data_IF_894589103734
#
_entry.id   IF_894589103734
#
_cell.length_a   1.000
_cell.length_b   1.000
_cell.length_c   1.000
_cell.angle_alpha   90.00
_cell.angle_beta   90.00
_cell.angle_gamma   90.00
#
_symmetry.space_group_name_H-M   'P 1'
#
loop_
_entity.id
_entity.type
_entity.pdbx_description
1 polymer ?
#
# COMPACT_ATOMS: atom_id res chain seq x y z
N UNK A 1 -10.59 -22.91 -25.29
CA UNK A 1 -11.02 -22.96 -24.58
C UNK A 1 -10.86 -21.98 -23.58
N UNK A 2 -12.44 -21.68 -23.00
CA UNK A 2 -12.07 -20.36 -22.32
C UNK A 2 -11.68 -20.90 -20.98
N UNK A 3 -10.65 -20.27 -20.50
CA UNK A 3 -10.09 -20.21 -18.89
C UNK A 3 -11.16 -20.30 -17.81
N UNK A 4 -11.06 -21.13 -17.16
CA UNK A 4 -11.40 -22.07 -16.20
C UNK A 4 -11.17 -21.67 -14.69
N UNK A 5 -9.71 -20.87 -14.68
CA UNK A 5 -9.12 -20.82 -12.88
C UNK A 5 -7.83 -19.45 -14.25
N UNK A 6 -7.48 -18.58 -12.82
CA UNK A 6 -6.34 -17.43 -13.15
C UNK A 6 -5.77 -17.14 -11.74
N UNK A 7 -4.56 -16.95 -11.30
CA UNK A 7 -3.61 -16.53 -10.44
C UNK A 7 -3.11 -15.28 -11.09
N UNK A 8 -4.01 -14.11 -10.03
CA UNK A 8 -3.26 -13.24 -10.39
C UNK A 8 -2.27 -12.74 -8.76
N UNK A 9 -0.72 -12.28 -9.61
CA UNK A 9 0.13 -11.78 -8.72
C UNK A 9 -0.28 -10.00 -8.19
N UNK A 10 -0.61 -9.88 -7.01
CA UNK A 10 -0.88 -8.30 -6.37
C UNK A 10 0.27 -7.92 -5.46
N UNK A 11 1.04 -7.32 -5.48
CA UNK A 11 2.17 -6.59 -4.49
C UNK A 11 1.57 -5.55 -3.40
N UNK A 12 1.84 -5.62 -2.34
CA UNK A 12 1.68 -4.86 -0.66
C UNK A 12 2.07 -3.19 -1.32
N UNK A 13 1.46 -2.95 -0.79
CA UNK A 13 1.43 -1.00 -0.73
C UNK A 13 1.83 -0.48 0.44
N UNK A 14 2.96 0.65 0.29
CA UNK A 14 2.81 1.54 1.35
C UNK A 14 2.45 2.99 0.96
N UNK A 15 1.28 3.67 1.90
CA UNK A 15 0.86 4.62 1.30
C UNK A 15 1.35 6.07 1.99
N UNK A 16 0.86 6.84 1.70
CA UNK A 16 0.85 8.83 2.55
C UNK A 16 2.57 8.97 2.81
N UNK A 17 3.56 8.57 2.24
CA UNK A 17 4.32 8.58 2.73
C UNK A 17 5.37 9.67 3.68
N UNK A 18 4.52 9.47 4.82
CA UNK A 18 4.39 10.64 6.18
C UNK A 18 3.44 12.35 5.51
N UNK A 19 3.83 13.14 5.04
CA UNK A 19 2.86 14.10 4.37
C UNK A 19 2.36 14.21 3.07
N UNK A 20 2.83 12.94 2.76
CA UNK A 20 2.16 12.70 0.77
C UNK A 20 0.21 11.83 1.28
N UNK A 21 -0.36 12.34 2.22
CA UNK A 21 -1.54 11.83 2.89
C UNK A 21 -2.33 11.89 1.54
N UNK A 22 -3.49 10.58 1.51
CA UNK A 22 -4.15 10.31 0.22
C UNK A 22 -3.47 10.73 -1.08
N UNK A 23 -1.89 11.06 -1.31
CA UNK A 23 -1.87 11.28 -2.84
C UNK A 23 -0.36 10.42 -2.92
N UNK A 24 0.09 9.77 -1.91
CA UNK A 24 1.66 9.39 -2.45
C UNK A 24 1.66 7.34 -1.97
N UNK A 25 2.46 7.12 -3.06
CA UNK A 25 2.40 5.36 -2.68
C UNK A 25 3.21 4.56 -3.36
N UNK A 26 3.71 3.39 -2.47
CA UNK A 26 4.79 2.57 -3.55
C UNK A 26 4.14 1.22 -3.15
N UNK A 27 4.08 0.52 -4.07
CA UNK A 27 4.54 -1.08 -4.12
C UNK A 27 5.65 -1.74 -3.54
N UNK A 28 5.28 -2.73 -2.88
CA UNK A 28 6.33 -3.53 -2.41
C UNK A 28 6.82 -4.52 -2.49
N UNK A 29 8.23 -5.38 -3.11
CA UNK A 29 7.81 -7.22 -3.47
C UNK A 29 8.01 -7.73 -1.93
N UNK A 30 6.43 -7.53 -1.60
CA UNK A 30 5.62 -8.53 -0.91
C UNK A 30 4.30 -8.69 -1.22
N UNK A 31 3.90 -9.98 -1.56
CA UNK A 31 2.99 -10.57 -2.23
C UNK A 31 1.48 -11.07 -2.25
N UNK A 32 0.31 -10.73 -2.58
CA UNK A 32 -0.64 -11.63 -2.31
C UNK A 32 -0.53 -12.21 -3.68
N UNK A 33 -0.80 -13.74 -4.09
CA UNK A 33 -1.53 -14.94 -5.01
C UNK A 33 -3.16 -14.70 -4.87
N UNK A 34 -3.91 -14.08 -5.68
CA UNK A 34 -5.22 -14.34 -5.31
C UNK A 34 -5.90 -15.32 -7.04
N UNK A 35 -6.32 -16.64 -6.65
CA UNK A 35 -6.54 -17.44 -7.32
C UNK A 35 -8.03 -17.42 -7.54
N UNK A 36 -8.67 -17.13 -9.01
CA UNK A 36 -10.26 -17.03 -9.57
C UNK A 36 -10.43 -18.20 -9.88
N UNK A 37 -11.10 -18.75 -9.65
CA UNK A 37 -11.90 -19.87 -10.29
C UNK A 37 -13.51 -20.09 -10.74
N UNK A 38 -14.03 -20.47 -11.87
CA UNK A 38 -15.21 -20.36 -11.94
C UNK A 38 -15.76 -21.71 -11.22
N UNK A 39 -16.63 -21.95 -10.08
CA UNK A 39 -17.50 -22.38 -9.17
C UNK A 39 -18.93 -22.98 -9.49
N UNK A 40 -19.47 -24.14 -9.06
CA UNK A 40 -20.68 -24.33 -9.02
C UNK A 40 -21.85 -23.05 -8.24
N UNK A 41 -21.20 -22.97 -6.91
CA UNK A 41 -21.97 -22.06 -6.12
C UNK A 41 -20.59 -20.72 -5.09
N UNK A 42 -21.24 -19.73 -5.05
CA UNK A 42 -20.56 -18.59 -4.54
C UNK A 42 -19.75 -18.84 -3.51
N UNK A 43 -18.92 -18.56 -2.93
CA UNK A 43 -18.20 -18.73 -1.64
C UNK A 43 -17.60 -17.71 -1.40
N UNK A 44 -17.30 -16.09 -1.79
CA UNK A 44 -16.46 -15.81 -1.78
C UNK A 44 -17.06 -14.82 -0.20
N UNK A 45 -16.18 -14.09 0.80
CA UNK A 45 -16.29 -13.48 1.80
C UNK A 45 -17.04 -11.65 1.18
N UNK A 46 -17.94 -11.14 2.08
CA UNK A 46 -18.26 -9.78 1.76
C UNK A 46 -17.12 -8.97 1.05
N UNK A 47 -16.43 -8.53 1.31
CA UNK A 47 -15.08 -8.05 0.27
C UNK A 47 -14.95 -7.91 -1.10
N UNK A 48 -14.68 -9.60 -1.00
CA UNK A 48 -14.84 -10.28 -2.90
C UNK A 48 -16.16 -10.14 -3.32
N UNK A 49 -17.20 -9.81 -3.00
CA UNK A 49 -18.57 -9.74 -3.32
C UNK A 49 -19.03 -8.15 -3.85
N UNK A 50 -18.07 -7.35 -3.00
CA UNK A 50 -18.40 -6.48 -3.47
C UNK A 50 -17.72 -5.66 -4.61
N UNK A 51 -16.56 -6.40 -4.86
CA UNK A 51 -15.37 -6.20 -6.17
C UNK A 51 -16.16 -6.74 -7.24
N UNK A 52 -17.10 -7.93 -6.95
CA UNK A 52 -17.06 -8.78 -8.17
C UNK A 52 -18.66 -8.20 -8.85
N UNK A 53 -19.28 -7.56 -7.04
CA UNK A 53 -20.64 -6.27 -8.15
C UNK A 53 -19.86 -5.37 -8.88
N UNK A 54 -19.21 -4.65 -8.39
CA UNK A 54 -18.80 -3.66 -9.22
C UNK A 54 -18.64 -4.15 -10.65
N UNK A 55 -17.73 -4.66 -10.78
CA UNK A 55 -17.04 -5.70 -11.97
C UNK A 55 -17.95 -6.12 -12.74
N UNK A 56 -19.12 -6.80 -12.33
CA UNK A 56 -20.14 -7.25 -13.31
C UNK A 56 -21.06 -5.82 -13.89
N UNK A 57 -21.66 -4.67 -12.90
CA UNK A 57 -22.11 -3.53 -13.01
C UNK A 57 -21.49 -2.60 -14.10
N UNK A 58 -19.84 -2.85 -14.01
CA UNK A 58 -19.47 -1.73 -15.05
C UNK A 58 -18.97 -2.50 -16.11
N UNK A 59 -19.31 -3.69 -16.49
CA UNK A 59 -18.74 -4.30 -18.02
C UNK A 59 -20.33 -5.03 -18.60
N UNK A 60 -21.69 -4.98 -17.55
CA UNK A 60 -22.59 -5.50 -18.42
C UNK A 60 -22.54 -6.66 -18.45
N UNK A 61 -21.37 -7.51 -17.75
CA UNK A 61 -21.28 -9.03 -18.14
C UNK A 61 -22.19 -9.91 -17.27
N UNK A 62 -22.76 -11.18 -17.66
CA UNK A 62 -23.90 -11.89 -16.57
C UNK A 62 -22.98 -12.55 -15.45
N UNK A 63 -24.10 -12.41 -14.16
CA UNK A 63 -22.31 -12.47 -13.56
C UNK A 63 -22.55 -14.49 -13.28
N UNK A 64 -21.56 -14.87 -12.94
CA UNK A 64 -20.95 -16.30 -12.89
C UNK A 64 -20.78 -16.71 -11.17
N UNK A 65 -21.06 -17.98 -10.66
CA UNK A 65 -20.37 -18.18 -9.53
C UNK A 65 -19.24 -18.25 -9.44
N UNK A 66 -17.96 -17.99 -8.42
CA UNK A 66 -16.24 -18.04 -8.51
C UNK A 66 -15.89 -18.24 -6.80
N UNK A 67 -14.94 -19.15 -6.59
CA UNK A 67 -14.06 -19.10 -5.46
C UNK A 67 -13.27 -18.48 -5.85
N UNK A 68 -12.98 -18.07 -4.49
CA UNK A 68 -11.55 -17.07 -4.19
C UNK A 68 -10.50 -17.55 -3.39
N UNK A 69 -9.20 -18.24 -3.58
CA UNK A 69 -8.31 -18.37 -2.69
C UNK A 69 -7.00 -17.43 -2.70
N UNK A 70 -6.73 -17.09 -1.03
CA UNK A 70 -5.85 -16.08 -1.19
C UNK A 70 -4.49 -16.69 -0.68
N UNK A 71 -3.28 -16.60 -1.16
CA UNK A 71 -1.99 -16.94 -0.67
C UNK A 71 -0.68 -16.28 -0.77
N UNK A 72 -0.05 -15.79 0.12
CA UNK A 72 0.87 -15.20 0.39
C UNK A 72 0.89 -14.27 1.40
N UNK A 73 2.24 -13.53 1.53
CA UNK A 73 2.65 -12.80 2.73
C UNK A 73 2.27 -11.27 3.17
N UNK A 74 0.71 -10.93 2.97
CA UNK A 74 0.71 -9.31 3.06
C UNK A 74 -0.38 -9.61 4.09
N UNK A 75 0.44 -8.81 4.85
CA UNK A 75 -0.48 -8.93 6.68
C UNK A 75 -1.61 -8.15 6.61
N UNK A 76 -2.49 -8.79 7.22
CA UNK A 76 -3.99 -7.83 7.03
C UNK A 76 -3.99 -7.02 8.01
N UNK A 77 -4.55 -5.77 7.81
CA UNK A 77 -4.79 -4.80 8.71
C UNK A 77 -3.67 -3.96 9.26
N UNK A 78 -2.24 -3.82 8.56
CA UNK A 78 -1.00 -3.82 8.69
C UNK A 78 -0.78 -2.24 8.13
N UNK A 79 -1.58 -1.62 7.48
CA UNK A 79 -1.20 -0.46 6.31
C UNK A 79 -0.68 -0.75 5.73
N UNK A 80 -0.32 -2.13 5.01
CA UNK A 80 0.41 -2.54 3.84
C UNK A 80 -0.46 -2.97 2.39
N UNK A 81 -1.99 -2.38 2.39
CA UNK A 81 -2.61 -2.76 0.99
C UNK A 81 -2.98 -3.68 1.53
N UNK A 82 -3.73 -5.11 1.95
CA UNK A 82 -3.94 -6.13 1.93
C UNK A 82 -5.56 -6.30 1.59
N UNK A 83 -6.46 -5.09 1.72
CA UNK A 83 -7.60 -5.20 0.89
C UNK A 83 -7.68 -4.76 -0.70
N UNK A 84 -6.66 -3.90 -0.83
CA UNK A 84 -6.38 -3.90 -2.37
C UNK A 84 -5.97 -4.93 -3.08
N UNK A 85 -5.19 -5.63 -2.43
CA UNK A 85 -4.65 -6.76 -3.20
C UNK A 85 -5.85 -7.43 -2.76
N UNK A 86 -6.58 -8.02 -2.48
CA UNK A 86 -7.62 -9.14 -2.39
C UNK A 86 -8.48 -8.23 -4.12
N UNK A 87 -9.29 -7.12 -3.42
CA UNK A 87 -10.04 -6.46 -4.84
C UNK A 87 -9.67 -6.40 -5.64
N UNK A 88 -7.91 -6.08 -5.99
CA UNK A 88 -7.47 -6.18 -7.80
C UNK A 88 -7.65 -7.78 -8.14
N UNK A 89 -7.28 -8.68 -7.37
CA UNK A 89 -6.95 -9.87 -7.39
C UNK A 89 -8.30 -10.52 -8.14
N UNK A 90 -9.21 -9.78 -7.27
CA UNK A 90 -10.75 -10.35 -7.97
C UNK A 90 -11.15 -9.55 -9.10
N UNK A 91 -11.48 -8.02 -9.46
CA UNK A 91 -11.21 -7.63 -10.55
C UNK A 91 -10.39 -7.92 -11.88
N UNK A 92 -9.09 -8.48 -11.30
CA UNK A 92 -8.48 -8.82 -12.86
C UNK A 92 -8.63 -10.55 -13.07
N UNK A 93 -9.10 -11.38 -11.75
CA UNK A 93 -9.38 -12.28 -12.12
C UNK A 93 -10.61 -12.67 -12.98
N UNK A 94 -11.44 -11.70 -12.37
CA UNK A 94 -12.96 -11.77 -12.99
C UNK A 94 -12.72 -11.59 -14.85
N UNK A 95 -12.28 -10.23 -14.86
CA UNK A 95 -11.96 -9.67 -15.94
C UNK A 95 -11.24 -10.52 -16.84
N UNK A 96 -10.28 -11.57 -16.88
CA UNK A 96 -9.59 -12.26 -17.53
C UNK A 96 -10.97 -13.37 -17.98
N UNK A 97 -11.39 -14.07 -16.92
CA UNK A 97 -12.33 -14.85 -17.03
C UNK A 97 -13.70 -14.61 -17.65
N UNK A 98 -13.79 -12.90 -18.03
CA UNK A 98 -14.87 -12.71 -18.97
C UNK A 98 -14.16 -12.26 -20.14
N UNK A 99 -13.38 -12.49 -20.43
CA UNK A 99 -12.71 -12.42 -21.77
C UNK A 99 -12.00 -11.15 -21.84
N UNK A 100 -11.71 -10.06 -20.63
CA UNK A 100 -10.77 -9.28 -20.70
C UNK A 100 -11.79 -7.44 -21.16
N UNK A 101 -12.85 -7.75 -20.81
CA UNK A 101 -13.42 -6.21 -21.46
C UNK A 101 -12.64 -4.82 -21.00
N UNK A 102 -12.00 -5.14 -19.34
CA UNK A 102 -11.65 -3.93 -19.34
C UNK A 102 -10.24 -3.89 -19.06
N UNK A 103 -9.76 -2.68 -19.79
CA UNK A 103 -8.14 -2.28 -19.32
C UNK A 103 -7.47 -2.02 -17.84
N UNK A 104 -6.54 -1.99 -17.73
CA UNK A 104 -5.72 -1.71 -16.12
C UNK A 104 -6.30 -0.74 -15.93
N UNK A 105 -6.69 0.43 -16.77
CA UNK A 105 -7.02 1.69 -15.66
C UNK A 105 -8.33 1.70 -15.00
N UNK A 106 -9.20 0.85 -16.09
CA UNK A 106 -10.63 0.85 -16.06
C UNK A 106 -10.91 0.39 -14.36
N UNK A 107 -9.86 -1.32 -14.48
CA UNK A 107 -9.83 -1.86 -13.30
C UNK A 107 -9.45 -0.81 -11.82
N UNK A 108 -8.23 -0.23 -12.30
CA UNK A 108 -7.50 0.66 -11.03
C UNK A 108 -9.04 1.54 -10.40
N UNK A 109 -9.48 2.23 -11.72
CA UNK A 109 -10.59 3.29 -11.53
C UNK A 109 -11.60 2.64 -10.51
N UNK A 110 -12.13 1.13 -10.88
CA UNK A 110 -12.98 0.57 -9.54
C UNK A 110 -12.87 0.19 -8.78
N UNK A 111 -11.29 -0.38 -8.80
CA UNK A 111 -10.16 -0.36 -7.13
C UNK A 111 -10.28 0.99 -6.43
N UNK A 112 -9.94 1.46 -6.64
CA UNK A 112 -9.97 3.14 -5.90
C UNK A 112 -11.21 4.05 -5.56
N UNK A 113 -12.53 3.56 -6.22
CA UNK A 113 -13.61 3.58 -5.84
C UNK A 113 -14.12 2.81 -4.50
N UNK A 114 -13.76 1.35 -4.91
CA UNK A 114 -13.76 0.44 -3.66
C UNK A 114 -13.50 0.64 -2.28
N UNK A 115 -11.81 1.40 -2.52
CA UNK A 115 -11.15 1.64 -1.19
C UNK A 115 -12.06 3.48 -0.91
N UNK A 116 -11.59 4.46 -1.71
CA UNK A 116 -12.50 5.47 -1.36
C UNK A 116 -11.47 6.34 -1.87
N UNK A 117 -9.92 6.00 -2.14
CA UNK A 117 -9.05 6.66 -2.22
C UNK A 117 -7.80 6.01 -3.15
N UNK A 118 -7.35 6.33 -3.67
CA UNK A 118 -6.56 5.66 -4.93
C UNK A 118 -4.54 5.17 -4.75
N UNK A 119 -4.22 5.95 -3.27
CA UNK A 119 -2.84 6.11 -2.82
C UNK A 119 -2.26 5.14 -2.88
N UNK A 120 -3.09 3.59 -1.83
CA UNK A 120 -2.78 2.02 -2.22
C UNK A 120 -3.02 1.31 -3.54
N UNK A 121 -4.32 1.54 -4.01
CA UNK A 121 -4.71 1.31 -5.75
C UNK A 121 -3.90 1.39 -6.79
N UNK A 122 -3.03 2.53 -6.90
CA UNK A 122 -2.70 3.04 -7.78
C UNK A 122 -1.21 2.38 -7.96
N UNK A 123 -0.29 2.44 -6.62
CA UNK A 123 0.95 1.33 -6.56
C UNK A 123 0.48 0.26 -6.76
N UNK A 124 -0.28 -0.23 -6.43
CA UNK A 124 -1.13 -2.35 -6.34
C UNK A 124 -0.60 -2.28 -7.66
N UNK A 125 -2.20 -1.39 -8.54
CA UNK A 125 -2.16 -1.89 -9.99
C UNK A 125 -1.28 -1.80 -10.74
N UNK A 126 -0.28 -0.18 -11.16
CA UNK A 126 0.76 0.23 -11.88
C UNK A 126 2.31 0.04 -10.96
N UNK A 127 2.81 -0.51 -9.80
CA UNK A 127 3.84 -0.56 -9.41
C UNK A 127 4.80 0.79 -8.97
N UNK A 128 6.11 0.57 -8.69
CA UNK A 128 6.67 1.78 -8.44
C UNK A 128 5.95 2.80 -7.29
N UNK A 129 6.71 4.09 -7.32
CA UNK A 129 6.23 5.22 -6.80
C UNK A 129 5.13 5.86 -7.36
N UNK A 130 4.17 6.02 -6.74
CA UNK A 130 2.95 6.83 -7.55
C UNK A 130 2.66 8.10 -6.92
N UNK A 131 2.33 9.17 -7.60
CA UNK A 131 1.53 10.39 -7.58
C UNK A 131 0.29 10.09 -7.77
N UNK A 132 -0.78 9.67 -7.22
CA UNK A 132 -2.54 9.58 -7.41
C UNK A 132 -2.84 10.92 -6.82
N UNK A 133 -3.56 11.98 -7.88
CA UNK A 133 -4.76 13.01 -7.43
C UNK A 133 -6.00 12.45 -8.70
N UNK A 134 -7.04 11.91 -7.84
CA UNK A 134 -8.70 11.33 -8.18
C UNK A 134 -7.84 10.36 -9.17
N UNK A 135 -8.00 10.54 -10.45
CA UNK A 135 -7.76 9.12 -11.43
C UNK A 135 -6.88 9.57 -12.29
N UNK A 136 -5.51 10.50 -11.92
CA UNK A 136 -4.69 10.68 -12.49
C UNK A 136 -3.64 10.48 -12.45
N UNK A 137 -2.53 10.23 -12.51
CA UNK A 137 -1.34 9.19 -12.15
C UNK A 137 -0.38 9.61 -12.54
N UNK A 138 0.90 9.71 -11.66
CA UNK A 138 2.46 10.15 -12.55
C UNK A 138 2.80 8.79 -11.54
N UNK A 139 3.82 7.88 -12.03
CA UNK A 139 3.96 6.79 -12.21
C UNK A 139 5.55 6.91 -12.73
N UNK A 140 6.89 6.70 -11.24
CA UNK A 140 7.91 6.14 -11.38
C UNK A 140 8.64 5.08 -10.80
N UNK A 141 9.86 4.77 -11.57
CA UNK A 141 10.36 3.74 -11.23
C UNK A 141 11.40 3.83 -9.78
N UNK A 142 11.32 3.00 -9.19
CA UNK A 142 11.96 2.93 -7.78
C UNK A 142 13.25 2.10 -8.38
N UNK A 143 14.36 2.59 -7.90
CA UNK A 143 15.50 1.90 -7.84
C UNK A 143 16.11 0.76 -6.68
N UNK A 144 16.20 -0.32 -7.22
CA UNK A 144 16.82 -1.27 -6.14
C UNK A 144 17.44 -1.10 -4.97
N UNK A 145 18.64 -0.13 -4.82
CA UNK A 145 19.04 0.32 -3.86
C UNK A 145 18.26 0.81 -2.65
N UNK A 146 17.23 1.53 -2.85
CA UNK A 146 16.35 2.23 -2.11
C UNK A 146 15.39 0.87 -1.41
N UNK A 147 16.20 0.75 0.01
CA UNK A 147 15.51 0.01 0.69
C UNK A 147 14.48 0.16 1.93
N UNK A 148 13.63 -0.59 1.91
CA UNK A 148 11.97 -0.74 2.43
C UNK A 148 12.59 -1.27 3.65
N UNK A 149 12.72 -0.82 5.25
CA UNK A 149 12.85 -1.74 6.44
C UNK A 149 11.72 -1.46 7.13
N UNK A 150 10.82 -2.44 7.64
CA UNK A 150 9.17 -2.73 7.77
C UNK A 150 9.43 -2.92 9.49
N UNK A 151 8.98 -1.97 10.10
CA UNK A 151 8.61 -3.13 11.55
C UNK A 151 7.49 -2.89 11.73
N UNK A 152 6.79 -3.96 11.86
CA UNK A 152 5.28 -5.08 11.33
C UNK A 152 4.75 -5.12 13.17
N UNK A 153 3.97 -4.50 13.50
CA UNK A 153 3.53 -4.55 15.19
C UNK A 153 2.49 -5.76 15.36
N UNK A 154 2.03 -6.84 16.10
CA UNK A 154 1.46 -7.74 15.74
C UNK A 154 -0.06 -7.73 15.81
N UNK A 155 -0.75 -6.10 16.14
CA UNK A 155 -1.99 -5.74 16.26
C UNK A 155 -2.35 -5.65 14.98
N UNK A 156 -3.59 -5.01 14.53
CA UNK A 156 -3.84 -4.42 13.79
C UNK A 156 -4.65 -2.58 14.08
N UNK A 157 -4.62 -2.32 12.88
CA UNK A 157 -5.74 -0.59 12.97
C UNK A 157 -6.24 -0.81 11.93
N UNK A 158 -7.65 -0.66 12.18
CA UNK A 158 -8.53 -0.60 11.38
C UNK A 158 -8.62 1.35 10.56
N UNK A 159 -8.64 1.11 9.55
CA UNK A 159 -8.73 2.22 8.31
C UNK A 159 -9.79 3.31 8.91
N UNK A 160 -11.08 2.98 9.30
CA UNK A 160 -12.08 3.47 9.35
C UNK A 160 -11.55 4.25 10.77
N UNK A 161 -11.28 3.37 11.91
CA UNK A 161 -10.60 4.16 13.07
C UNK A 161 -9.81 5.42 13.11
N UNK A 162 -8.43 4.95 12.27
CA UNK A 162 -7.29 5.73 11.85
C UNK A 162 -8.11 7.10 11.06
N UNK A 163 -9.41 7.10 10.63
CA UNK A 163 -9.58 8.46 9.58
C UNK A 163 -10.45 9.02 10.70
N UNK A 164 -11.05 8.52 11.41
CA UNK A 164 -12.12 9.18 12.62
C UNK A 164 -11.28 9.98 13.37
N UNK A 165 -10.05 9.93 13.88
CA UNK A 165 -9.45 10.58 14.77
C UNK A 165 -8.91 11.90 14.12
N UNK A 166 -8.98 12.18 12.69
CA UNK A 166 -7.99 13.08 12.12
C UNK A 166 -9.09 14.32 12.24
N UNK A 167 -8.59 15.45 12.16
CA UNK A 167 -9.00 17.08 12.29
C UNK A 167 -9.71 17.45 11.25
N UNK A 168 -10.80 18.12 11.40
CA UNK A 168 -10.98 18.61 9.89
C UNK A 168 -10.30 19.82 9.27
N UNK A 169 -9.71 20.27 9.89
CA UNK A 169 -8.77 21.72 10.10
C UNK A 169 -7.35 21.49 10.60
N UNK A 170 -6.27 21.85 9.72
CA UNK A 170 -5.20 22.61 10.14
C UNK A 170 -5.09 23.74 10.09
N UNK A 171 -3.16 24.03 11.41
CA UNK A 171 -2.64 25.30 10.94
C UNK A 171 -2.40 25.91 9.63
N UNK A 172 -2.63 26.94 9.36
CA UNK A 172 -1.83 27.02 7.69
C UNK A 172 0.12 26.61 7.65
N UNK A 173 0.41 26.90 8.96
CA UNK A 173 1.81 27.02 8.76
C UNK A 173 2.22 25.61 8.47
N UNK A 174 1.38 24.55 9.41
CA UNK A 174 1.91 22.79 9.35
C UNK A 174 1.52 22.74 8.45
N UNK A 175 0.32 23.22 7.46
CA UNK A 175 -0.43 22.40 6.11
C UNK A 175 0.88 22.96 4.95
N UNK A 176 1.55 24.22 5.11
CA UNK A 176 3.00 24.52 4.50
C UNK A 176 3.89 23.76 4.67
N UNK A 177 3.93 23.04 5.85
CA UNK A 177 5.30 22.43 5.75
C UNK A 177 5.10 21.32 5.53
N UNK A 178 3.77 20.79 5.46
CA UNK A 178 3.40 19.37 5.17
C UNK A 178 3.63 19.29 3.41
N UNK A 179 3.27 19.89 3.02
CA UNK A 179 3.22 20.33 1.08
C UNK A 179 4.05 20.43 1.14
N UNK A 180 5.27 21.30 1.45
CA UNK A 180 6.83 21.25 1.25
C UNK A 180 7.39 20.00 1.32
N UNK A 181 6.84 19.62 3.01
CA UNK A 181 7.86 18.07 2.60
C UNK A 181 7.28 16.83 1.62
N UNK A 182 6.05 16.97 1.45
CA UNK A 182 5.33 16.33 0.12
C UNK A 182 6.06 16.34 -1.21
N UNK A 183 6.19 17.52 -1.43
CA UNK A 183 7.13 17.99 -2.66
C UNK A 183 8.17 17.67 -2.80
N UNK A 184 9.24 17.57 -1.82
CA UNK A 184 10.20 17.27 -1.25
C UNK A 184 10.66 15.51 -1.96
N UNK A 185 9.72 15.06 -1.07
CA UNK A 185 9.77 13.31 -1.19
C UNK A 185 9.21 12.84 -2.64
N UNK A 186 8.33 13.54 -2.99
CA UNK A 186 8.01 13.52 -4.75
C UNK A 186 9.19 13.79 -5.56
N UNK A 187 9.70 14.79 -5.87
CA UNK A 187 11.07 15.09 -6.15
C UNK A 187 12.63 14.36 -6.11
N UNK A 188 12.12 14.00 -4.86
CA UNK A 188 13.55 12.71 -4.28
C UNK A 188 13.27 11.78 -4.98
N UNK A 189 11.96 11.24 -4.82
CA UNK A 189 11.86 9.61 -5.67
C UNK A 189 11.41 9.79 -6.77
N UNK A 190 10.84 11.04 -7.67
CA UNK A 190 11.06 11.10 -9.22
C UNK A 190 12.02 10.85 -9.91
N UNK A 191 13.11 12.40 -9.41
CA UNK A 191 15.00 11.71 -9.75
C UNK A 191 15.58 10.77 -8.97
N UNK A 192 15.10 10.12 -8.31
CA UNK A 192 16.15 8.70 -8.14
C UNK A 192 17.06 9.91 -6.95
N UNK A 193 17.19 10.93 -6.07
CA UNK A 193 18.12 11.60 -5.79
C UNK A 193 17.79 10.99 -4.18
N UNK A 194 17.97 9.83 -3.59
CA UNK A 194 16.93 9.78 -2.93
C UNK A 194 17.92 9.85 -1.25
N UNK A 195 18.91 10.87 -1.57
CA UNK A 195 19.66 11.31 -0.59
C UNK A 195 18.49 12.75 0.17
N UNK A 196 18.16 13.05 -0.21
CA UNK A 196 16.83 14.33 -0.48
C UNK A 196 16.11 14.18 0.25
N UNK A 197 15.39 12.65 0.70
CA UNK A 197 14.61 12.15 1.40
C UNK A 197 14.80 12.33 3.10
N UNK A 198 16.01 12.83 3.53
CA UNK A 198 16.44 13.56 5.00
C UNK A 198 15.88 14.87 5.61
N UNK A 199 14.86 14.24 6.52
CA UNK A 199 14.41 15.31 6.82
C UNK A 199 12.86 16.08 6.25
N UNK A 200 12.44 14.59 4.66
CA UNK A 200 11.08 15.42 4.57
C UNK A 200 9.75 14.71 5.20
N UNK A 201 9.76 13.41 6.33
CA UNK A 201 9.14 12.38 6.20
C UNK A 201 7.97 13.29 7.56
N UNK A 202 8.04 14.69 7.95
CA UNK A 202 7.43 15.52 9.00
C UNK A 202 6.42 15.75 8.49
N UNK A 203 5.12 15.52 9.35
CA UNK A 203 3.73 15.33 8.88
C UNK A 203 2.64 15.99 10.13
N UNK A 204 2.05 16.63 9.53
CA UNK A 204 0.70 17.12 10.18
C UNK A 204 -0.53 17.22 9.81
N UNK A 205 -0.87 16.19 8.73
CA UNK A 205 -2.06 15.90 8.38
C UNK A 205 -2.58 14.91 8.76
N UNK A 206 -1.61 12.93 9.23
CA UNK A 206 -2.23 12.30 9.72
C UNK A 206 -1.41 11.36 10.79
N UNK A 207 -0.04 11.39 10.32
CA UNK A 207 0.52 10.64 11.94
C UNK A 207 0.38 11.25 13.32
N UNK A 208 0.74 12.45 13.99
CA UNK A 208 0.30 12.78 15.06
C UNK A 208 -0.84 12.66 15.87
N UNK A 209 -1.66 12.42 14.74
CA UNK A 209 -3.25 12.06 15.07
C UNK A 209 -2.83 10.33 15.04
N UNK A 210 -2.48 9.89 14.22
CA UNK A 210 -2.62 8.20 14.56
C UNK A 210 -1.82 7.67 15.15
N UNK A 211 -0.86 8.50 16.24
CA UNK A 211 0.30 8.03 17.16
C UNK A 211 -0.85 7.37 18.38
N UNK A 212 -1.68 7.75 18.37
CA UNK A 212 -2.59 7.37 19.65
C UNK A 212 -2.90 5.41 19.69
N UNK A 213 -2.80 5.28 18.18
CA UNK A 213 -2.88 3.45 18.17
C UNK A 213 -1.10 2.89 17.68
N UNK A 214 -0.30 3.76 17.73
CA UNK A 214 0.91 3.23 17.59
C UNK A 214 1.61 4.09 18.50
N UNK A 215 1.93 4.03 19.74
CA UNK A 215 2.25 4.84 20.98
C UNK A 215 4.03 5.24 20.34
N UNK A 216 4.51 4.06 20.17
CA UNK A 216 6.28 3.79 19.83
C UNK A 216 6.67 4.14 18.63
N UNK A 217 5.61 5.57 17.60
CA UNK A 217 5.92 5.33 16.47
C UNK A 217 6.80 6.70 16.27
N UNK A 218 7.19 7.56 17.18
CA UNK A 218 8.00 8.62 16.91
C UNK A 218 9.73 8.25 17.65
N UNK A 219 9.42 7.34 18.88
CA UNK A 219 10.69 6.05 19.01
C UNK A 219 11.42 5.64 18.11
N UNK A 220 10.96 4.65 17.52
CA UNK A 220 11.29 3.75 15.90
C UNK A 220 11.53 4.66 15.20
N UNK A 221 10.68 5.64 14.93
CA UNK A 221 11.17 6.56 13.71
C UNK A 221 12.63 7.51 13.92
N UNK A 222 13.09 8.26 15.38
CA UNK A 222 14.03 8.08 15.95
C UNK A 222 15.27 7.84 15.77
N UNK A 223 15.03 6.19 16.06
CA UNK A 223 15.92 5.42 16.29
C UNK A 223 16.55 4.45 14.86
N UNK A 224 15.18 4.69 14.07
CA UNK A 224 15.88 4.08 12.56
C UNK A 224 16.84 5.28 12.20
N UNK A 225 16.36 6.98 12.08
CA UNK A 225 17.34 7.90 11.85
C UNK A 225 18.65 7.83 12.24
N UNK A 226 18.58 7.59 13.59
CA UNK A 226 20.15 6.95 14.49
C UNK A 226 21.23 6.01 14.02
N UNK A 227 20.43 5.18 13.40
CA UNK A 227 21.13 3.81 13.12
C UNK A 227 21.24 4.19 11.58
N UNK A 228 21.23 5.68 10.47
CA UNK A 228 20.84 5.78 9.35
C UNK A 228 20.55 5.95 8.62
N UNK A 229 19.07 5.68 9.09
CA UNK A 229 17.90 5.92 7.92
C UNK A 229 17.93 7.58 7.20
N UNK A 230 16.79 7.22 6.39
CA UNK A 230 17.09 8.82 5.69
C UNK A 230 15.60 9.13 6.04
N UNK A 231 14.75 8.34 6.67
CA UNK A 231 13.62 8.80 7.30
C UNK A 231 12.71 7.77 7.87
N UNK A 232 11.60 7.68 8.36
CA UNK A 232 10.69 6.91 8.66
C UNK A 232 9.05 7.60 8.69
N UNK A 233 8.04 6.91 8.82
CA UNK A 233 7.01 7.14 8.51
C UNK A 233 5.92 5.81 8.87
N UNK A 234 4.45 6.56 9.14
CA UNK A 234 3.82 5.29 9.31
C UNK A 234 3.12 4.88 7.98
N UNK A 235 2.96 3.45 7.67
CA UNK A 235 2.02 3.10 6.52
C UNK A 235 0.99 2.90 6.65
N UNK A 236 0.28 3.91 5.21
CA UNK A 236 -0.85 4.04 5.29
C UNK A 236 -1.69 4.24 6.96
N UNK A 237 -3.21 3.33 7.52
CA UNK A 237 -3.14 3.75 9.00
C UNK A 237 -2.41 3.03 9.96
N UNK A 238 -1.43 2.27 9.59
CA UNK A 238 -0.74 1.65 10.66
C UNK A 238 -1.18 0.15 10.56
N UNK A 239 -0.67 -0.53 11.31
CA UNK A 239 0.11 -0.71 12.60
C UNK A 239 1.64 0.28 12.06
N UNK A 240 1.81 -0.65 10.74
CA UNK A 240 3.26 -0.60 10.30
C UNK A 240 4.02 0.56 10.76
N UNK A 241 5.20 0.80 10.62
CA UNK A 241 6.51 1.58 10.22
C UNK A 241 7.22 1.07 9.38
N UNK A 242 7.17 1.85 8.62
CA UNK A 242 8.68 2.11 7.76
C UNK A 242 10.11 3.32 7.53
N UNK A 243 11.25 2.60 7.70
CA UNK A 243 12.12 3.46 7.53
C UNK A 243 12.85 3.32 6.16
N UNK A 244 13.57 4.51 5.21
CA UNK A 244 13.65 4.08 4.02
C UNK A 244 15.40 4.42 4.23
N UNK A 245 16.40 3.23 3.55
CA UNK A 245 17.54 3.44 3.33
C UNK A 245 18.17 3.39 1.91
N UNK A 246 19.64 3.47 2.09
CA UNK A 246 20.78 2.98 1.42
C UNK A 246 21.75 2.43 1.55
N UNK A 247 22.12 2.23 2.93
CA UNK A 247 22.64 1.62 3.70
C UNK A 247 22.48 0.32 5.01
N UNK A 248 23.02 -0.34 5.14
CA UNK A 248 22.71 -0.94 6.61
C UNK A 248 21.43 -1.58 6.73
N UNK A 249 20.53 -2.14 5.99
CA UNK A 249 18.55 -1.96 6.51
C UNK A 249 18.99 -3.17 7.82
N UNK A 250 19.82 -4.13 7.37
CA UNK A 250 19.66 -4.50 9.32
C UNK A 250 20.02 -4.61 10.50
N UNK A 251 20.98 -3.08 10.22
CA UNK A 251 21.23 -2.38 11.28
C UNK A 251 19.95 -1.31 11.73
N UNK A 252 19.39 -0.60 11.15
CA UNK A 252 18.23 -0.34 11.02
C UNK A 252 16.86 -0.69 11.15
N UNK A 253 16.74 -2.45 11.26
CA UNK A 253 15.64 -3.12 11.47
C UNK A 253 15.83 -3.31 12.80
N UNK A 254 17.19 -3.80 13.28
CA UNK A 254 17.52 -3.91 14.53
C UNK A 254 16.86 -2.83 15.98
N UNK A 255 17.71 -1.70 15.17
CA UNK A 255 17.30 -0.15 16.06
C UNK A 255 15.88 -0.27 15.78
N UNK A 256 15.05 -0.26 14.98
CA UNK A 256 13.10 -0.14 15.37
C UNK A 256 12.76 -1.19 15.96
N UNK A 257 13.31 -2.47 15.64
CA UNK A 257 12.57 -3.45 17.14
C UNK A 257 12.97 -3.10 18.68
N UNK A 258 13.87 -3.12 18.57
CA UNK A 258 14.26 -2.48 20.09
C UNK A 258 13.98 -1.13 20.51
N UNK A 259 13.34 -0.28 19.93
CA UNK A 259 12.61 0.95 20.27
C UNK A 259 11.20 0.58 19.85
N UNK A 260 10.90 0.18 19.92
CA UNK A 260 9.17 -0.80 19.48
C UNK A 260 9.33 -1.09 21.22
N UNK A 261 9.30 -1.96 22.07
CA UNK A 261 9.32 -2.41 23.09
C UNK A 261 8.62 -3.36 22.91
N UNK A 262 8.58 -4.07 21.65
CA UNK A 262 7.56 -5.18 21.32
C UNK A 262 8.28 -6.63 21.15
N UNK A 263 8.09 -7.12 21.43
CA UNK A 263 8.94 -8.84 21.48
C UNK A 263 8.25 -9.70 20.54
N UNK A 264 7.41 -9.27 20.24
CA UNK A 264 6.69 -10.14 18.78
C UNK A 264 6.03 -9.47 17.65
N UNK A 265 6.71 -8.40 17.31
CA UNK A 265 7.31 -7.85 16.12
C UNK A 265 7.82 -8.07 15.32
N UNK A 266 7.29 -8.32 14.06
CA UNK A 266 8.06 -8.84 12.92
C UNK A 266 8.78 -7.78 11.80
N UNK A 267 10.39 -8.09 11.92
CA UNK A 267 10.84 -6.97 10.73
C UNK A 267 11.01 -7.54 9.52
N UNK A 268 10.70 -6.78 8.53
CA UNK A 268 11.07 -6.91 6.79
C UNK A 268 11.91 -6.38 6.36
N UNK A 269 12.87 -6.48 5.45
CA UNK A 269 13.55 -5.62 4.54
C UNK A 269 13.08 -6.21 3.27
N UNK A 270 12.67 -4.97 2.09
CA UNK A 270 12.29 -5.36 1.24
C UNK A 270 12.39 -3.78 -0.01
N UNK A 271 12.08 -4.34 -1.27
CA UNK A 271 12.74 -3.00 -2.29
C UNK A 271 11.33 -2.69 -3.26
N UNK A 272 10.67 -2.00 -3.64
CA UNK A 272 10.03 -1.44 -4.28
C UNK A 272 9.47 -2.15 -5.73
N UNK A 273 8.55 -2.68 -5.83
CA UNK A 273 7.95 -3.49 -7.01
C UNK A 273 7.45 -2.48 -8.32
N UNK A 274 8.07 -2.60 -9.31
CA UNK A 274 8.09 -1.56 -10.43
C UNK A 274 6.49 -1.96 -11.37
N UNK A 275 6.31 -3.00 -11.27
CA UNK A 275 5.81 -3.98 -12.12
C UNK A 275 4.15 -3.74 -11.75
N UNK A 276 3.77 -3.78 -10.65
CA UNK A 276 2.37 -3.69 -10.14
C UNK A 276 1.76 -5.51 -10.00
N UNK A 277 0.37 -5.25 -10.03
CA UNK A 277 -0.46 -6.41 -10.62
C UNK A 277 0.19 -7.06 -12.11
N UNK A 278 -0.31 -8.62 -12.48
CA UNK A 278 0.18 -9.13 -13.29
C UNK A 278 -0.61 -10.79 -12.98
N UNK A 279 -0.64 -11.49 -14.11
CA UNK A 279 -0.73 -12.71 -13.76
C UNK A 279 0.43 -13.83 -13.07
N UNK A 280 0.07 -14.73 -12.27
CA UNK A 280 1.44 -15.16 -11.82
C UNK A 280 1.90 -16.18 -12.96
N UNK A 281 3.08 -16.07 -13.22
CA UNK A 281 3.58 -17.30 -14.28
C UNK A 281 3.63 -18.51 -13.27
N UNK A 282 2.96 -19.48 -14.16
CA UNK A 282 2.67 -20.85 -13.33
C UNK A 282 4.47 -21.50 -13.61
#
# INVERSE_FOLDING_TARGET
MKKQEITVRVPATTSNLGPGFDCLGVALRIYNDITIARARENVPGRMMHAAAQKFFAATNKDPFPFSCTITGDVPQARGLGSSVTVRLGVLHGLNTLSDSPLDRSQIFKLCAELEGHPDNAAPAEFGGFVVARDHRLQKFPVRQRLRFVLLIPPFPVETKKARAVLPNEIDRRRAVESCGNACAITAAMASGRYGNLRGAFRDHLHQPYRAEFVPFLEPVIAAAEGAGALGGFLSGSGSTIIALTLRDPEKIAAAMLAASGLSDAETRITTADNNGSRHATS
#
